data_IF_063848159616
#
_entry.id   IF_063848159616
#
_cell.length_a   1.000
_cell.length_b   1.000
_cell.length_c   1.000
_cell.angle_alpha   90.00
_cell.angle_beta   90.00
_cell.angle_gamma   90.00
#
_symmetry.space_group_name_H-M   'P 1'
#
loop_
_entity.id
_entity.type
_entity.pdbx_description
1 polymer ?
#
# COMPACT_ATOMS: atom_id res chain seq x y z
N UNK A 1 -20.52 -27.51 -11.55
CA UNK A 1 -19.68 -26.46 -12.61
C UNK A 1 -18.01 -26.89 -11.66
N UNK A 2 -16.86 -26.65 -12.21
CA UNK A 2 -15.76 -26.47 -11.15
C UNK A 2 -15.86 -24.87 -11.68
N UNK A 3 -15.68 -24.06 -10.66
CA UNK A 3 -15.15 -22.73 -10.72
C UNK A 3 -13.49 -22.47 -10.82
N UNK A 4 -13.15 -22.51 -11.68
CA UNK A 4 -11.69 -22.41 -11.77
C UNK A 4 -11.32 -21.05 -11.16
N UNK A 5 -11.21 -20.77 -9.97
CA UNK A 5 -10.64 -19.73 -9.10
C UNK A 5 -9.14 -20.05 -9.36
N UNK A 6 -8.61 -18.45 -9.67
CA UNK A 6 -7.23 -18.22 -10.46
C UNK A 6 -6.57 -17.80 -9.18
N UNK A 7 -5.89 -17.96 -8.17
CA UNK A 7 -5.17 -17.83 -7.59
C UNK A 7 -3.64 -17.30 -7.27
N UNK A 8 -3.59 -16.52 -7.65
CA UNK A 8 -2.00 -15.31 -7.65
C UNK A 8 -1.26 -15.72 -6.60
N UNK A 9 0.21 -16.83 -6.35
CA UNK A 9 0.96 -16.47 -5.75
C UNK A 9 2.12 -15.58 -6.00
N UNK A 10 1.93 -14.86 -5.17
CA UNK A 10 3.14 -13.74 -4.86
C UNK A 10 4.81 -14.04 -5.16
N UNK A 11 5.69 -13.77 -5.97
CA UNK A 11 6.65 -13.94 -5.91
C UNK A 11 7.72 -12.48 -5.34
N UNK A 12 7.11 -11.39 -6.34
CA UNK A 12 7.87 -9.67 -5.41
C UNK A 12 6.69 -8.92 -5.48
N UNK A 13 7.10 -8.40 -3.98
CA UNK A 13 5.97 -6.99 -3.93
C UNK A 13 7.00 -5.86 -4.14
N UNK A 14 6.37 -4.90 -4.81
CA UNK A 14 7.30 -3.62 -5.16
C UNK A 14 6.53 -2.82 -4.87
N UNK A 15 6.56 -1.69 -4.15
CA UNK A 15 6.41 -0.49 -3.69
C UNK A 15 7.09 0.46 -4.09
N UNK A 16 6.27 1.63 -4.70
CA UNK A 16 6.73 2.72 -5.12
C UNK A 16 5.91 3.95 -4.36
N UNK A 17 6.38 4.94 -4.52
CA UNK A 17 5.54 6.16 -4.09
C UNK A 17 5.90 7.50 -4.50
N UNK A 18 5.56 8.60 -3.74
CA UNK A 18 5.74 9.84 -4.57
C UNK A 18 5.09 10.94 -2.86
N UNK A 19 6.24 12.02 -2.49
CA UNK A 19 6.28 12.70 -1.38
C UNK A 19 7.70 13.79 -1.37
N UNK A 20 7.40 14.53 -0.39
CA UNK A 20 8.34 15.43 0.12
C UNK A 20 8.99 15.48 1.42
N UNK A 21 9.99 15.17 1.58
CA UNK A 21 10.48 15.00 2.80
C UNK A 21 11.54 16.15 3.07
N UNK A 22 11.19 16.36 3.71
CA UNK A 22 12.09 17.55 4.99
C UNK A 22 14.10 16.67 5.06
N UNK A 23 13.38 15.31 6.12
CA UNK A 23 14.53 14.40 6.26
C UNK A 23 14.37 13.13 5.92
N UNK A 24 14.76 12.70 4.36
CA UNK A 24 14.02 11.02 4.29
C UNK A 24 15.11 9.65 5.14
N UNK A 25 15.80 10.10 6.06
CA UNK A 25 16.86 9.73 6.68
C UNK A 25 16.18 8.90 8.06
N UNK A 26 15.02 9.68 8.21
CA UNK A 26 13.59 9.46 9.60
C UNK A 26 12.51 9.04 8.72
N UNK A 27 12.56 8.24 7.44
CA UNK A 27 11.36 7.77 6.91
C UNK A 27 11.75 5.84 6.87
N UNK A 28 10.97 5.59 7.89
CA UNK A 28 10.97 3.55 7.44
C UNK A 28 9.90 3.79 6.85
N UNK A 29 9.78 2.38 6.35
CA UNK A 29 8.81 2.02 5.18
C UNK A 29 8.45 0.26 5.38
N UNK A 30 7.52 -0.26 5.41
CA UNK A 30 6.73 -1.74 5.48
C UNK A 30 6.17 -1.99 4.87
N UNK A 31 5.72 -2.91 4.18
CA UNK A 31 4.54 -3.62 3.94
C UNK A 31 4.37 -4.61 4.63
N UNK A 32 2.92 -5.02 4.70
CA UNK A 32 2.51 -6.16 5.73
C UNK A 32 1.14 -6.71 4.65
N UNK A 33 1.94 -8.20 4.64
CA UNK A 33 0.50 -9.06 3.78
C UNK A 33 -0.75 -9.64 4.32
N UNK A 34 -1.59 -9.58 3.75
CA UNK A 34 -2.73 -10.04 4.20
C UNK A 34 -2.73 -11.52 5.23
N UNK A 35 -1.51 -12.36 5.13
CA UNK A 35 -1.42 -13.51 5.93
C UNK A 35 -0.44 -13.18 7.52
N UNK A 36 0.28 -11.61 7.14
CA UNK A 36 1.05 -11.17 8.51
C UNK A 36 2.31 -11.28 8.39
N UNK A 37 2.41 -11.11 7.66
CA UNK A 37 4.08 -11.14 6.65
C UNK A 37 4.57 -9.56 6.72
N UNK A 38 5.56 -8.97 7.31
CA UNK A 38 5.76 -8.03 7.43
C UNK A 38 7.39 -8.15 6.97
N UNK A 39 8.02 -7.16 5.99
CA UNK A 39 9.23 -6.65 4.97
C UNK A 39 9.02 -5.31 5.60
N UNK A 40 10.35 -4.85 6.03
CA UNK A 40 10.88 -3.67 5.94
C UNK A 40 11.47 -3.45 5.00
N UNK A 41 11.15 -2.67 4.22
CA UNK A 41 11.32 -2.28 2.82
C UNK A 41 12.55 -0.73 3.21
N UNK A 42 12.24 -0.17 4.02
CA UNK A 42 13.45 0.80 3.82
C UNK A 42 13.55 1.19 5.52
N UNK A 43 15.15 0.83 6.17
CA UNK A 43 14.88 1.24 7.35
C UNK A 43 15.20 2.79 7.66
N UNK A 44 14.94 3.42 8.73
CA UNK A 44 14.98 4.48 8.91
C UNK A 44 17.02 4.69 9.13
N UNK A 45 17.46 6.13 8.70
CA UNK A 45 19.35 5.92 8.40
C UNK A 45 19.16 7.26 8.83
N UNK A 46 19.59 7.26 10.45
CA UNK A 46 19.89 8.25 11.09
C UNK A 46 21.47 9.36 10.68
N UNK A 47 21.98 8.75 9.63
CA UNK A 47 23.26 9.54 9.23
C UNK A 47 22.41 10.35 7.42
N UNK A 48 21.46 9.78 7.23
CA UNK A 48 20.76 10.54 5.93
C UNK A 48 20.22 11.72 6.67
N UNK A 49 20.54 13.01 6.07
CA UNK A 49 19.65 14.17 6.51
C UNK A 49 18.99 14.92 5.06
N UNK A 50 19.09 14.29 3.91
CA UNK A 50 18.63 14.76 2.68
C UNK A 50 17.40 14.97 2.77
N UNK A 51 16.79 16.16 2.26
CA UNK A 51 15.62 16.93 1.78
C UNK A 51 15.44 16.42 0.57
N UNK A 52 14.13 15.95 -0.01
CA UNK A 52 14.02 15.96 -1.71
C UNK A 52 12.29 15.70 -1.84
N UNK A 53 12.02 15.76 -2.87
CA UNK A 53 10.62 15.43 -3.76
C UNK A 53 11.26 14.31 -4.29
N UNK A 54 10.55 13.61 -3.94
CA UNK A 54 10.21 11.83 -4.84
C UNK A 54 8.94 12.13 -5.44
N UNK A 55 9.19 11.67 -7.08
CA UNK A 55 8.54 11.24 -8.14
C UNK A 55 7.78 9.80 -8.63
N UNK A 56 6.76 9.82 -8.31
CA UNK A 56 6.34 8.10 -8.36
C UNK A 56 6.78 7.39 -9.58
N UNK A 57 7.52 6.65 -9.23
CA UNK A 57 8.23 5.01 -9.98
C UNK A 57 10.15 5.86 -9.93
N UNK A 58 10.40 7.10 -9.44
CA UNK A 58 11.93 6.94 -9.28
C UNK A 58 12.57 6.44 -7.94
N UNK A 59 11.85 5.87 -7.10
CA UNK A 59 12.42 5.06 -6.34
C UNK A 59 11.44 3.72 -6.27
N UNK A 60 11.74 2.38 -6.00
CA UNK A 60 11.25 1.41 -5.87
C UNK A 60 12.24 0.54 -5.06
N UNK A 61 11.24 0.18 -3.81
CA UNK A 61 11.48 -1.05 -2.63
C UNK A 61 11.07 -1.97 -3.27
N UNK A 62 11.69 -3.62 -2.65
CA UNK A 62 11.38 -4.63 -3.16
C UNK A 62 10.94 -5.41 -2.28
N UNK A 63 10.75 -6.05 -2.15
CA UNK A 63 10.66 -7.64 -1.05
C UNK A 63 10.48 -9.04 -1.28
N UNK A 64 10.95 -10.21 -1.39
CA UNK A 64 10.78 -11.58 -1.90
C UNK A 64 10.40 -12.02 -0.43
N UNK A 65 9.95 -11.53 0.82
CA UNK A 65 9.84 -12.13 1.71
C UNK A 65 8.12 -12.51 1.98
N UNK A 66 7.09 -12.58 0.89
CA UNK A 66 5.89 -13.02 0.62
C UNK A 66 5.93 -13.79 0.18
N UNK A 67 6.90 -14.59 -0.70
CA UNK A 67 6.98 -15.46 -1.52
C UNK A 67 6.08 -16.67 -0.98
N UNK A 68 5.42 -16.74 -2.28
CA UNK A 68 4.65 -18.12 -2.55
C UNK A 68 3.18 -17.55 -1.55
N UNK A 69 3.19 -16.57 -1.10
CA UNK A 69 1.57 -16.24 -0.44
C UNK A 69 0.26 -15.99 -1.13
N UNK A 70 -0.75 -15.93 -0.61
CA UNK A 70 -1.94 -15.85 -1.55
C UNK A 70 -2.28 -14.05 -1.65
N UNK A 71 -2.72 -13.61 -3.04
CA UNK A 71 -2.62 -12.27 -3.29
C UNK A 71 -3.58 -11.77 -2.29
N UNK A 72 -4.35 -12.13 -2.23
CA UNK A 72 -5.75 -11.86 -2.25
C UNK A 72 -6.00 -11.53 -0.46
N UNK A 73 -6.78 -10.11 -0.05
CA UNK A 73 -6.62 -9.50 0.70
C UNK A 73 -5.99 -8.09 0.83
N UNK A 74 -5.91 -7.74 2.00
CA UNK A 74 -5.32 -6.42 2.78
C UNK A 74 -3.86 -6.34 2.83
N UNK A 75 -3.47 -5.31 2.00
CA UNK A 75 -1.96 -5.19 2.51
C UNK A 75 -2.05 -3.83 2.66
N UNK A 76 -1.13 -3.76 3.49
CA UNK A 76 -0.78 -2.79 4.37
C UNK A 76 0.76 -1.89 4.18
N UNK A 77 0.67 -0.57 3.51
CA UNK A 77 1.80 0.15 2.76
C UNK A 77 1.92 0.97 4.28
N UNK A 78 3.46 1.17 5.30
CA UNK A 78 3.21 2.10 6.46
C UNK A 78 4.26 3.04 6.21
N UNK A 79 4.38 3.91 6.35
CA UNK A 79 5.25 5.03 6.63
C UNK A 79 5.78 5.28 7.96
N UNK A 80 6.78 5.66 8.43
CA UNK A 80 6.68 6.14 10.00
C UNK A 80 7.56 7.19 9.87
N UNK A 81 7.20 8.37 10.42
CA UNK A 81 8.45 9.76 10.84
C UNK A 81 8.90 8.99 12.01
N UNK A 82 10.25 8.82 12.27
CA UNK A 82 10.68 8.47 13.45
C UNK A 82 11.43 9.20 14.03
N UNK A 83 10.98 10.94 13.42
CA UNK A 83 11.31 12.34 14.41
C UNK A 83 9.96 12.58 15.23
N UNK A 84 9.27 11.72 15.11
CA UNK A 84 7.94 12.44 16.51
C UNK A 84 7.28 13.30 15.23
N UNK A 85 7.65 14.07 14.55
CA UNK A 85 6.71 14.92 13.51
C UNK A 85 7.10 16.00 13.56
N UNK A 86 8.13 16.59 14.68
CA UNK A 86 9.02 17.63 14.55
C UNK A 86 9.24 17.87 12.58
N UNK A 87 9.23 17.18 11.70
CA UNK A 87 9.27 16.99 10.15
C UNK A 87 8.24 17.38 9.74
N UNK A 88 8.26 18.13 8.18
CA UNK A 88 7.24 18.51 7.72
C UNK A 88 7.04 17.18 6.11
N UNK A 89 6.80 16.05 6.85
CA UNK A 89 7.08 14.88 5.58
C UNK A 89 5.89 14.51 5.19
N UNK A 90 5.53 14.52 3.73
CA UNK A 90 4.13 14.31 3.05
C UNK A 90 4.60 13.30 1.99
N UNK A 91 3.53 12.15 2.34
CA UNK A 91 3.45 11.49 1.05
C UNK A 91 2.51 11.96 0.36
N UNK A 92 2.33 11.64 -0.80
CA UNK A 92 1.47 12.41 -1.93
C UNK A 92 0.77 11.06 -2.59
N UNK A 93 1.46 9.95 -3.24
CA UNK A 93 0.96 8.45 -3.55
C UNK A 93 1.59 7.28 -3.03
N UNK A 94 1.20 6.10 -3.28
CA UNK A 94 1.96 4.81 -3.22
C UNK A 94 0.98 4.20 -4.40
N UNK A 95 2.24 3.22 -4.99
CA UNK A 95 2.02 2.67 -5.64
C UNK A 95 2.36 1.01 -5.18
N UNK A 96 1.66 -0.04 -5.12
CA UNK A 96 1.93 -1.54 -4.77
C UNK A 96 1.62 -2.68 -5.96
N UNK A 97 2.59 -2.82 -6.66
CA UNK A 97 2.45 -4.13 -7.62
C UNK A 97 2.86 -5.45 -7.08
N UNK A 98 2.24 -6.26 -7.08
CA UNK A 98 2.65 -7.20 -6.84
C UNK A 98 3.02 -8.40 -8.02
N UNK A 99 4.11 -9.10 -8.34
CA UNK A 99 4.61 -10.24 -9.00
C UNK A 99 4.39 -11.23 -8.77
N UNK A 100 3.99 -12.40 -9.95
CA UNK A 100 3.73 -13.87 -9.28
C UNK A 100 3.01 -14.33 -10.23
N UNK A 101 2.91 -15.79 -9.92
CA UNK A 101 2.14 -16.90 -10.61
C UNK A 101 0.76 -17.02 -10.45
N UNK A 102 0.18 -17.12 -11.69
CA UNK A 102 -1.56 -17.88 -11.69
C UNK A 102 -1.49 -19.21 -11.73
N UNK A 103 -1.76 -19.92 -10.13
CA UNK A 103 -2.14 -21.13 -9.79
C UNK A 103 -3.28 -21.48 -10.21
N UNK A 104 -4.18 -22.70 -10.68
CA UNK A 104 -5.87 -22.85 -10.62
C UNK A 104 -5.83 -23.59 -9.31
N UNK A 105 -6.48 -22.97 -8.91
CA UNK A 105 -6.92 -23.44 -7.23
C UNK A 105 -7.66 -24.65 -7.87
N UNK A 106 -7.51 -25.56 -7.65
CA UNK A 106 -9.05 -27.08 -7.18
C UNK A 106 -9.77 -26.72 -6.11
N UNK A 107 -11.04 -25.79 -6.20
CA UNK A 107 -11.35 -26.20 -5.23
C UNK A 107 -12.06 -27.30 -5.43
N UNK A 108 -11.82 -28.57 -4.80
CA UNK A 108 -12.70 -29.74 -4.15
C UNK A 108 -14.01 -29.22 -3.43
N UNK A 109 -15.01 -29.77 -4.49
CA UNK A 109 -16.19 -29.28 -3.86
C UNK A 109 -16.53 -30.40 -2.23
N UNK A 110 -17.10 -29.66 -1.45
CA UNK A 110 -17.05 -29.70 0.15
C UNK A 110 -18.27 -31.29 -0.87
N UNK A 111 -18.14 -32.69 -0.52
CA UNK A 111 -19.28 -32.99 -0.65
C UNK A 111 -20.58 -33.02 0.47
N UNK A 112 -20.80 -31.96 0.81
CA UNK A 112 -22.08 -31.89 2.03
C UNK A 112 -23.52 -31.01 1.30
N UNK A 113 -24.29 -31.35 2.13
CA UNK A 113 -25.71 -30.88 2.02
C UNK A 113 -25.95 -28.95 1.86
N UNK A 114 -26.68 -28.89 0.85
CA UNK A 114 -27.51 -27.47 1.03
C UNK A 114 -27.16 -26.27 2.38
N UNK A 115 -26.96 -25.27 2.12
CA UNK A 115 -27.26 -24.58 2.35
C UNK A 115 -26.97 -22.96 1.48
N UNK A 116 -27.40 -22.25 0.49
CA UNK A 116 -26.65 -21.18 0.10
C UNK A 116 -27.83 -20.03 0.80
N UNK A 117 -26.85 -18.82 1.51
CA UNK A 117 -27.20 -18.05 1.69
C UNK A 117 -26.44 -16.85 0.75
N UNK A 118 -26.86 -16.39 0.37
CA UNK A 118 -26.35 -14.97 -0.71
C UNK A 118 -25.87 -14.18 -0.20
N UNK A 119 -25.00 -13.40 -0.42
CA UNK A 119 -24.75 -11.99 -0.21
C UNK A 119 -24.06 -11.61 -1.55
N UNK A 120 -24.47 -9.98 -1.21
CA UNK A 120 -24.30 -8.96 -2.48
C UNK A 120 -23.41 -8.47 -2.65
N UNK A 121 -22.92 -8.40 -3.74
CA UNK A 121 -21.33 -7.38 -3.92
C UNK A 121 -21.30 -6.28 -3.09
N UNK A 122 -20.25 -5.55 -3.10
CA UNK A 122 -20.24 -4.29 -2.77
C UNK A 122 -19.27 -3.71 -3.97
N UNK A 123 -19.13 -2.61 -4.38
CA UNK A 123 -17.90 -1.55 -5.33
C UNK A 123 -17.61 -0.42 -4.50
N UNK A 124 -16.46 -0.60 -4.64
CA UNK A 124 -15.31 0.38 -3.82
C UNK A 124 -15.49 1.58 -4.71
N UNK A 125 -15.88 2.84 -4.14
CA UNK A 125 -16.06 4.41 -4.80
C UNK A 125 -15.13 4.62 -3.93
N UNK A 126 -13.78 5.36 -4.90
CA UNK A 126 -13.21 6.60 -4.40
C UNK A 126 -13.51 7.88 -4.33
N UNK A 127 -14.22 8.48 -3.77
CA UNK A 127 -14.19 10.20 -3.40
C UNK A 127 -13.43 11.01 -2.70
N UNK A 128 -12.24 11.08 -3.80
CA UNK A 128 -11.25 12.75 -3.25
C UNK A 128 -12.32 13.59 -3.16
N UNK A 129 -12.28 14.22 -1.81
CA UNK A 129 -13.05 15.47 -1.06
C UNK A 129 -11.75 16.43 -0.93
N UNK A 130 -11.53 16.64 -2.25
CA UNK A 130 -9.92 18.19 -1.85
C UNK A 130 -11.25 19.26 -1.34
N UNK A 131 -11.08 19.62 0.54
CA UNK A 131 -10.95 21.09 0.34
C UNK A 131 -10.57 21.62 -0.02
N UNK A 132 -10.60 22.47 -0.58
CA UNK A 132 -10.33 23.67 -1.13
C UNK A 132 -10.28 24.44 -0.22
N UNK A 133 -9.48 25.14 1.08
CA UNK A 133 -9.68 26.47 2.19
C UNK A 133 -9.72 27.58 0.75
N UNK A 134 -10.19 28.01 1.40
CA UNK A 134 -11.05 29.48 0.22
C UNK A 134 -10.11 30.35 1.16
N UNK A 135 -9.16 31.22 0.31
CA UNK A 135 -8.22 32.23 0.60
C UNK A 135 -9.17 33.57 1.71
N UNK A 136 -8.77 32.87 2.72
CA UNK A 136 -8.82 34.48 3.42
C UNK A 136 -8.36 35.88 3.00
N UNK A 137 -9.21 36.58 2.68
CA UNK A 137 -9.62 37.74 1.78
C UNK A 137 -8.11 38.64 2.91
N UNK A 138 -7.21 39.20 2.10
CA UNK A 138 -6.73 40.47 2.50
C UNK A 138 -7.83 41.43 2.70
N UNK A 139 -8.19 42.07 4.24
CA UNK A 139 -8.63 43.03 4.21
C UNK A 139 -7.95 44.67 3.88
N UNK A 140 -8.74 44.94 2.43
CA UNK A 140 -8.84 46.33 1.92
C UNK A 140 -9.63 47.34 2.66
N UNK A 141 -9.57 47.76 3.58
CA UNK A 141 -9.89 48.90 4.18
C UNK A 141 -9.53 49.56 5.59
N UNK A 142 -8.79 50.46 5.70
CA UNK A 142 -8.63 51.60 6.88
C UNK A 142 -6.99 51.50 7.29
#
# INVERSE_FOLDING_TARGET
YVEDIVDIRVETVIVDFSGEFENFGDISIEVTSPQGTVAELLPARKLDDTSCIIELGEIRLYSVRQWYEQVAGTWEVKFVDNENGETQNKVTAVGLTLRGVAQPTRVLEPTFAQEVQEFTSFSLILQHECEVNPLQELDDDL
#
